data_IF_852472423800
#
_entry.id   IF_852472423800
#
_cell.length_a   1.000
_cell.length_b   1.000
_cell.length_c   1.000
_cell.angle_alpha   90.00
_cell.angle_beta   90.00
_cell.angle_gamma   90.00
#
_symmetry.space_group_name_H-M   'P 1'
#
loop_
_entity.id
_entity.type
_entity.pdbx_description
1 polymer ?
#
# COMPACT_ATOMS: atom_id res chain seq x y z
N UNK A 1 8.99 -23.20 15.31
CA UNK A 1 8.94 -22.52 14.46
C UNK A 1 7.42 -21.49 14.12
N UNK A 2 8.22 -20.21 13.91
CA UNK A 2 7.06 -18.96 14.39
C UNK A 2 6.67 -18.56 13.01
N UNK A 3 5.96 -18.89 12.26
CA UNK A 3 5.09 -18.49 11.06
C UNK A 3 4.19 -17.55 11.08
N UNK A 4 5.07 -16.65 11.15
CA UNK A 4 3.89 -15.11 10.88
C UNK A 4 2.82 -15.50 9.75
N UNK A 5 1.68 -15.67 10.29
CA UNK A 5 0.33 -15.89 9.24
C UNK A 5 0.15 -14.07 8.74
N UNK A 6 0.58 -13.81 7.52
CA UNK A 6 0.01 -12.73 6.82
C UNK A 6 -0.97 -12.44 6.91
N UNK A 7 -2.31 -12.17 7.22
CA UNK A 7 -3.46 -12.28 7.52
C UNK A 7 -4.28 -11.08 6.03
N UNK A 8 -3.31 -10.99 5.20
CA UNK A 8 -4.10 -9.79 3.95
C UNK A 8 -5.29 -10.56 3.62
N UNK A 9 -6.21 -9.48 3.34
CA UNK A 9 -7.42 -9.84 2.62
C UNK A 9 -7.54 -10.51 0.95
N UNK A 10 -6.27 -10.97 0.37
CA UNK A 10 -6.00 -10.55 -0.97
C UNK A 10 -6.63 -12.28 -1.88
N UNK A 11 -6.37 -13.45 -1.08
CA UNK A 11 -6.83 -14.38 -1.64
C UNK A 11 -7.12 -15.61 -0.75
N UNK A 12 -8.44 -16.29 -0.95
CA UNK A 12 -8.89 -17.51 -0.58
C UNK A 12 -9.35 -17.56 1.23
N UNK A 13 -10.90 -17.61 1.18
CA UNK A 13 -11.34 -18.58 2.38
C UNK A 13 -10.49 -19.24 3.22
N UNK A 14 -9.01 -19.14 3.60
CA UNK A 14 -8.25 -20.06 4.22
C UNK A 14 -8.83 -20.85 5.10
N UNK A 15 -9.04 -21.93 5.61
CA UNK A 15 -9.74 -23.02 5.93
C UNK A 15 -9.75 -22.64 7.91
N UNK A 16 -8.04 -22.27 7.95
CA UNK A 16 -7.21 -21.61 9.33
C UNK A 16 -8.37 -20.58 9.53
N UNK A 17 -8.54 -19.74 8.72
CA UNK A 17 -9.30 -18.31 8.93
C UNK A 17 -10.56 -18.34 9.64
N UNK A 18 -11.32 -19.50 9.37
CA UNK A 18 -12.52 -20.10 9.72
C UNK A 18 -12.60 -20.88 11.14
N UNK A 19 -11.50 -21.69 11.73
CA UNK A 19 -11.36 -21.58 12.75
C UNK A 19 -11.04 -21.08 13.45
N UNK A 20 -10.43 -19.67 13.38
CA UNK A 20 -10.48 -18.93 14.01
C UNK A 20 -11.50 -17.87 15.60
N UNK A 21 -10.85 -17.75 16.50
CA UNK A 21 -12.30 -16.62 17.23
C UNK A 21 -12.32 -15.92 17.05
N UNK A 22 -13.71 -15.29 16.82
CA UNK A 22 -14.26 -13.83 16.43
C UNK A 22 -13.19 -12.76 16.91
N UNK A 23 -12.92 -12.63 18.74
CA UNK A 23 -12.01 -11.80 19.08
C UNK A 23 -10.68 -11.88 18.24
N UNK A 24 -10.05 -12.68 17.47
CA UNK A 24 -8.42 -12.70 17.06
C UNK A 24 -8.67 -11.98 15.57
N UNK A 25 -9.28 -12.32 14.97
CA UNK A 25 -10.02 -11.98 13.51
C UNK A 25 -10.27 -10.11 13.25
N UNK A 26 -11.21 -9.73 14.17
CA UNK A 26 -11.11 -8.30 15.33
C UNK A 26 -10.20 -7.16 15.30
N UNK A 27 -9.09 -8.01 16.30
CA UNK A 27 -7.79 -7.48 16.62
C UNK A 27 -6.87 -6.97 15.09
N UNK A 28 -6.97 -8.18 14.55
CA UNK A 28 -6.08 -8.42 12.94
C UNK A 28 -6.18 -7.54 11.91
N UNK A 29 -7.66 -7.17 11.67
CA UNK A 29 -8.52 -5.89 11.05
C UNK A 29 -7.83 -4.28 11.44
N UNK A 30 -7.54 -4.43 13.06
CA UNK A 30 -7.18 -3.21 13.78
C UNK A 30 -5.94 -2.60 13.51
N UNK A 31 -5.02 -4.23 13.34
CA UNK A 31 -3.74 -3.78 12.93
C UNK A 31 -3.28 -3.28 11.47
N UNK A 32 -4.16 -3.93 10.46
CA UNK A 32 -4.08 -2.84 9.32
C UNK A 32 -4.78 -1.81 9.02
N UNK A 33 -5.48 -1.26 9.83
CA UNK A 33 -5.70 0.04 9.68
C UNK A 33 -4.74 1.37 10.22
N UNK A 34 -3.60 0.37 11.18
CA UNK A 34 -2.06 1.11 11.19
C UNK A 34 -1.29 1.35 11.00
N UNK A 35 -1.56 0.90 9.37
CA UNK A 35 -0.65 1.19 8.41
C UNK A 35 -0.49 2.63 7.79
N UNK A 36 0.85 3.51 7.97
CA UNK A 36 0.75 4.50 7.38
C UNK A 36 0.19 4.86 6.09
N UNK A 37 -0.04 5.97 5.29
CA UNK A 37 -0.88 6.11 4.08
C UNK A 37 0.20 5.96 3.25
N UNK A 38 1.27 5.99 3.60
CA UNK A 38 2.36 6.13 2.44
C UNK A 38 3.16 5.04 2.42
N UNK A 39 2.71 3.97 3.28
CA UNK A 39 3.24 2.51 3.53
C UNK A 39 2.29 1.63 2.42
N UNK A 40 1.07 2.57 2.82
CA UNK A 40 -0.52 1.37 1.88
C UNK A 40 -0.11 2.08 0.68
N UNK A 41 0.50 3.26 0.22
CA UNK A 41 0.68 3.70 -1.16
C UNK A 41 2.11 2.88 -1.62
N UNK A 42 2.21 2.27 -0.99
CA UNK A 42 3.81 1.57 -1.18
C UNK A 42 4.92 2.72 -2.32
N UNK A 43 4.66 3.80 -1.44
CA UNK A 43 4.88 4.98 -2.29
C UNK A 43 7.07 4.72 -2.12
N UNK A 44 7.51 4.45 -3.25
CA UNK A 44 8.73 4.00 -3.16
C UNK A 44 9.86 5.63 -3.18
N UNK A 45 10.92 6.00 -2.53
CA UNK A 45 11.63 7.38 -2.79
C UNK A 45 11.52 7.64 -4.63
N UNK A 46 12.07 6.63 -5.45
CA UNK A 46 12.13 6.60 -6.56
C UNK A 46 11.09 6.90 -7.90
N UNK A 47 9.88 6.47 -6.83
CA UNK A 47 8.68 6.61 -7.85
C UNK A 47 7.86 8.30 -7.57
N UNK A 48 8.66 8.47 -6.37
CA UNK A 48 8.22 9.98 -6.49
C UNK A 48 9.13 10.72 -7.35
N UNK A 49 10.13 10.40 -8.05
CA UNK A 49 11.39 11.21 -8.48
C UNK A 49 10.72 11.25 -9.68
N UNK A 50 10.36 9.91 -9.87
CA UNK A 50 9.73 10.03 -11.51
C UNK A 50 8.04 10.37 -12.11
N UNK A 51 7.80 10.45 -11.30
CA UNK A 51 6.72 11.75 -10.96
C UNK A 51 6.99 12.97 -11.32
N UNK A 52 8.20 13.38 -10.13
CA UNK A 52 8.12 14.39 -9.96
C UNK A 52 8.89 15.42 -11.34
N UNK A 53 9.88 14.28 -11.78
CA UNK A 53 10.51 14.69 -13.20
C UNK A 53 9.72 14.49 -14.18
N UNK A 54 8.33 13.87 -14.13
CA UNK A 54 7.76 14.03 -15.67
C UNK A 54 6.82 15.11 -15.40
N UNK A 55 6.32 15.45 -14.60
CA UNK A 55 5.81 16.60 -13.95
C UNK A 55 6.62 17.88 -14.42
N UNK A 56 7.18 17.76 -14.15
CA UNK A 56 8.44 19.34 -14.55
C UNK A 56 8.91 19.05 -15.85
N UNK A 57 8.93 17.91 -16.54
CA UNK A 57 9.18 18.06 -17.93
C UNK A 57 7.87 18.78 -18.70
N UNK A 58 6.62 18.19 -18.29
CA UNK A 58 5.73 18.42 -18.89
C UNK A 58 5.45 19.63 -18.86
N UNK A 59 5.64 20.25 -17.19
CA UNK A 59 5.76 22.24 -17.60
C UNK A 59 6.09 22.89 -18.02
N UNK A 60 7.56 22.59 -17.94
CA UNK A 60 8.56 23.17 -19.16
C UNK A 60 8.31 23.29 -20.30
N UNK A 61 7.78 22.26 -20.60
CA UNK A 61 7.56 22.02 -22.39
C UNK A 61 6.33 23.18 -22.52
N UNK A 62 5.19 22.94 -21.41
CA UNK A 62 4.10 23.69 -21.74
C UNK A 62 4.68 25.24 -21.76
N UNK A 63 5.46 25.59 -20.70
CA UNK A 63 5.59 27.11 -20.85
C UNK A 63 6.34 27.36 -22.24
N UNK A 64 8.12 26.65 -22.29
CA UNK A 64 8.46 26.87 -23.33
C UNK A 64 7.76 26.74 -25.12
N UNK A 65 6.26 26.42 -25.09
CA UNK A 65 5.62 26.39 -26.36
C UNK A 65 4.79 27.96 -26.58
N UNK A 66 4.10 28.19 -24.89
CA UNK A 66 3.66 29.56 -24.68
C UNK A 66 4.64 30.48 -24.70
N UNK A 67 6.02 30.57 -24.65
CA UNK A 67 7.11 31.81 -24.57
C UNK A 67 7.27 32.21 -25.90
#
# INVERSE_FOLDING_TARGET
>A
MRRALVLTDESARHPFRASLPPHVVLRANEVERTVPWRLKLRLTRQEAESVLATYAAGFVGTLAYFS
#
